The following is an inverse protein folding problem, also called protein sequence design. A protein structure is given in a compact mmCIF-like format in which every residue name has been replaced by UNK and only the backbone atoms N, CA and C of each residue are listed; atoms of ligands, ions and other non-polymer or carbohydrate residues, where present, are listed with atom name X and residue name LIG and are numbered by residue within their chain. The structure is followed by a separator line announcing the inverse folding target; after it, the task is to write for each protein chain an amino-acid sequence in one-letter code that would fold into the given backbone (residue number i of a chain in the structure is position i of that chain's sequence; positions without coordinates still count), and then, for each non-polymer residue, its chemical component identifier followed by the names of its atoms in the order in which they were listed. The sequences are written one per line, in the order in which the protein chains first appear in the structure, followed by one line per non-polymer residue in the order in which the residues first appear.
data_IF_983319696616
#
_entry.id   IF_983319696616
#
_cell.length_a   1.000
_cell.length_b   1.000
_cell.length_c   1.000
_cell.angle_alpha   90.00
_cell.angle_beta   90.00
_cell.angle_gamma   90.00
#
_symmetry.space_group_name_H-M   'P 1'
#
loop_
_entity.id
_entity.type
_entity.pdbx_description
1 polymer ?
#
# COMPACT_ATOMS: atom_id res chain seq x y z
N UNK A 1 -3.73 2.53 9.64
CA UNK A 1 -3.16 3.21 8.37
C UNK A 1 -3.91 3.39 7.07
N UNK A 2 -3.89 2.57 6.44
CA UNK A 2 -4.73 1.91 5.47
C UNK A 2 -6.42 2.21 5.36
N UNK A 3 -6.99 2.38 6.41
CA UNK A 3 -8.44 2.70 6.85
C UNK A 3 -8.51 4.03 6.56
N UNK A 4 -7.49 5.00 7.26
CA UNK A 4 -7.46 6.20 7.29
C UNK A 4 -7.54 7.43 6.07
N UNK A 5 -6.50 6.50 5.55
CA UNK A 5 -5.73 7.20 4.42
C UNK A 5 -7.20 7.46 3.37
N UNK A 6 -8.52 6.39 3.00
CA UNK A 6 -9.22 6.02 2.12
C UNK A 6 -10.46 6.85 2.87
N UNK A 7 -10.60 6.75 3.86
CA UNK A 7 -11.78 8.02 4.62
C UNK A 7 -11.63 9.24 4.21
N UNK A 8 -10.85 9.73 4.27
CA UNK A 8 -10.77 11.25 3.95
C UNK A 8 -11.01 11.52 2.26
N UNK A 9 -11.25 10.70 1.49
CA UNK A 9 -11.75 11.06 0.06
C UNK A 9 -13.14 10.81 -0.46
N UNK A 10 -14.42 10.02 0.74
CA UNK A 10 -15.83 9.92 0.39
C UNK A 10 -16.65 10.12 1.27
N UNK A 11 -17.56 11.42 1.40
CA UNK A 11 -18.14 11.69 2.43
C UNK A 11 -19.95 10.97 1.71
N UNK A 12 -20.26 10.04 1.73
CA UNK A 12 -21.64 9.77 2.00
C UNK A 12 -22.16 8.78 0.56
N UNK A 13 -22.37 7.30 1.29
CA UNK A 13 -22.75 6.22 0.23
C UNK A 13 -22.52 5.09 1.43
N UNK A 14 -23.88 4.33 1.14
CA UNK A 14 -23.93 2.89 1.82
C UNK A 14 -23.17 2.05 1.45
N UNK A 15 -21.42 2.61 1.44
CA UNK A 15 -20.50 1.25 0.92
C UNK A 15 -19.39 1.20 1.64
N UNK A 16 -19.90 1.39 3.53
CA UNK A 16 -19.20 1.21 4.00
C UNK A 16 -18.50 -0.26 4.49
N UNK A 17 -19.42 -1.27 4.55
CA UNK A 17 -19.66 -2.72 4.70
C UNK A 17 -18.50 -3.55 3.72
N UNK A 18 -18.50 -2.93 2.24
CA UNK A 18 -17.71 -3.64 1.16
C UNK A 18 -16.82 -3.13 1.16
N UNK A 19 -16.00 -1.58 1.46
CA UNK A 19 -15.28 -0.61 1.37
C UNK A 19 -14.25 -1.56 2.58
N UNK A 20 -14.91 -1.41 3.76
CA UNK A 20 -14.36 -2.46 5.20
C UNK A 20 -13.62 -3.71 4.53
N UNK A 21 -14.70 -4.40 4.03
CA UNK A 21 -14.63 -5.86 3.71
C UNK A 21 -13.06 -5.96 2.49
N UNK A 22 -13.47 -5.37 1.48
CA UNK A 22 -12.13 -4.69 0.52
C UNK A 22 -10.91 -4.27 1.24
N UNK A 23 -11.06 -3.21 2.37
CA UNK A 23 -9.72 -3.08 2.93
C UNK A 23 -8.86 -4.17 3.39
N UNK A 24 -9.89 -5.04 4.35
CA UNK A 24 -9.96 -5.81 5.31
C UNK A 24 -8.68 -7.08 4.46
N UNK A 25 -9.42 -7.06 3.08
CA UNK A 25 -9.14 -8.36 2.97
C UNK A 25 -7.51 -7.88 1.54
N UNK A 26 -7.60 -6.62 1.45
CA UNK A 26 -6.28 -6.05 0.99
C UNK A 26 -5.27 -5.91 2.24
N UNK A 27 -5.31 -5.39 3.38
CA UNK A 27 -4.67 -5.48 4.36
C UNK A 27 -4.25 -6.71 4.77
N UNK A 28 -5.21 -7.92 4.75
CA UNK A 28 -4.95 -9.27 5.28
C UNK A 28 -4.08 -9.84 4.50
N UNK A 29 -3.73 -9.61 2.80
CA UNK A 29 -2.81 -10.20 1.92
C UNK A 29 -1.49 -9.38 1.55
N UNK A 30 -1.58 -7.71 2.42
CA UNK A 30 -0.31 -7.41 2.43
C UNK A 30 0.34 -7.80 3.54
N UNK A 31 -0.55 -8.44 4.66
CA UNK A 31 -0.14 -8.83 6.06
C UNK A 31 0.69 -10.22 5.51
N UNK A 32 0.22 -11.05 4.14
CA UNK A 32 0.44 -12.69 4.22
C UNK A 32 1.79 -12.33 3.44
N UNK A 33 2.04 -11.70 2.91
CA UNK A 33 3.08 -10.79 1.56
C UNK A 33 4.25 -11.20 2.56
N UNK A 34 4.05 -10.70 3.70
CA UNK A 34 5.57 -10.25 4.56
C UNK A 34 6.15 -11.52 4.81
N UNK A 35 4.98 -12.61 5.38
CA UNK A 35 5.28 -13.68 6.05
C UNK A 35 6.27 -15.19 5.35
N UNK A 36 6.29 -15.21 4.32
CA UNK A 36 6.86 -16.05 3.53
C UNK A 36 7.73 -15.90 2.28
N UNK A 37 8.50 -14.99 1.96
CA UNK A 37 9.96 -15.26 1.28
C UNK A 37 10.98 -13.49 2.00
N UNK A 38 11.01 -14.38 2.88
CA UNK A 38 12.71 -14.07 3.12
C UNK A 38 13.45 -14.56 3.14
N UNK A 39 14.55 -13.67 1.96
CA UNK A 39 15.93 -14.17 1.93
C UNK A 39 16.14 -13.48 0.56
N UNK A 40 16.25 -12.16 -0.06
CA UNK A 40 17.92 -11.67 0.03
C UNK A 40 17.76 -10.31 0.00
N UNK A 41 18.70 -9.69 -0.11
CA UNK A 41 18.62 -7.93 -0.11
C UNK A 41 19.06 -7.90 -1.81
N UNK A 42 17.71 -7.00 -2.11
CA UNK A 42 18.53 -5.71 -2.94
C UNK A 42 18.11 -4.76 -2.57
N UNK A 43 18.92 -3.56 -2.72
CA UNK A 43 19.12 -2.43 -2.09
C UNK A 43 17.81 -1.41 -2.99
N UNK A 44 16.79 -1.43 -3.08
CA UNK A 44 16.23 -0.51 -3.48
C UNK A 44 14.71 -1.55 -3.43
N UNK A 45 13.58 -0.52 -3.12
CA UNK A 45 12.56 -1.14 -2.40
C UNK A 45 11.59 -1.82 -3.21
N UNK A 46 11.84 -2.54 -4.54
CA UNK A 46 11.61 -2.98 -5.35
C UNK A 46 12.45 -4.65 -5.22
N UNK A 47 11.45 -5.74 -5.42
CA UNK A 47 12.01 -7.23 -5.56
C UNK A 47 11.91 -7.52 -6.81
N UNK A 48 12.91 -8.60 -7.71
CA UNK A 48 12.98 -8.62 -9.31
C UNK A 48 11.68 -9.55 -9.84
N UNK A 49 11.15 -10.57 -8.71
CA UNK A 49 10.46 -11.52 -8.79
C UNK A 49 8.98 -10.87 -8.94
N UNK A 50 9.15 -9.61 -8.26
CA UNK A 50 7.12 -9.33 -8.02
C UNK A 50 6.29 -9.22 -8.80
N UNK A 51 6.40 -9.18 -10.15
CA UNK A 51 5.84 -9.30 -11.30
C UNK A 51 5.13 -10.85 -11.01
N UNK A 52 5.22 -11.99 -10.85
CA UNK A 52 5.31 -13.23 -10.91
C UNK A 52 4.00 -13.43 -9.76
N UNK A 53 4.26 -12.87 -8.77
CA UNK A 53 2.96 -13.14 -7.87
C UNK A 53 1.50 -12.20 -8.13
N UNK A 54 2.11 -10.89 -8.78
CA UNK A 54 1.33 -10.09 -9.31
C UNK A 54 0.06 -10.49 -10.46
N UNK A 55 0.89 -11.32 -11.37
CA UNK A 55 -0.45 -11.90 -12.47
C UNK A 55 -0.52 -13.65 -11.83
N UNK A 56 0.12 -14.39 -10.84
CA UNK A 56 -0.52 -15.47 -10.17
C UNK A 56 -1.91 -15.08 -9.56
N UNK A 57 -1.79 -14.08 -8.96
CA UNK A 57 -3.02 -12.97 -8.20
C UNK A 57 -3.95 -12.69 -8.81
N UNK A 58 -3.67 -12.10 -10.15
CA UNK A 58 -4.65 -11.23 -10.51
C UNK A 58 -5.07 -12.33 -11.36
N UNK A 59 -4.51 -13.76 -11.99
CA UNK A 59 -5.23 -15.18 -12.89
C UNK A 59 -6.15 -15.45 -11.98
N UNK A 60 -5.93 -15.50 -10.47
CA UNK A 60 -6.73 -16.08 -9.65
C UNK A 60 -8.16 -15.67 -9.18
N UNK A 61 -7.94 -14.15 -9.23
CA UNK A 61 -9.03 -12.81 -9.06
C UNK A 61 -9.66 -13.10 -10.03
N UNK A 62 -9.12 -12.86 -11.24
CA UNK A 62 -10.32 -12.86 -12.72
C UNK A 62 -11.08 -13.98 -12.83
N UNK A 63 -10.82 -15.33 -12.36
CA UNK A 63 -11.83 -16.90 -12.85
C UNK A 63 -13.05 -16.54 -11.72
N UNK A 64 -12.89 -16.05 -10.63
CA UNK A 64 -13.75 -15.53 -9.35
C UNK A 64 -14.62 -14.39 -9.70
N UNK A 65 -15.91 -14.66 -10.14
CA UNK A 65 -17.00 -13.44 -10.71
C UNK A 65 -16.54 -12.61 -9.57
N UNK A 66 -16.87 -12.53 -8.04
CA UNK A 66 -17.35 -12.10 -7.17
C UNK A 66 -16.10 -11.52 -6.48
N UNK A 67 -15.12 -11.73 -7.55
CA UNK A 67 -13.95 -11.35 -6.71
C UNK A 67 -13.07 -10.45 -8.10
N UNK A 68 -13.50 -10.62 -9.43
CA UNK A 68 -12.67 -10.13 -10.67
C UNK A 68 -12.47 -8.72 -10.77
N UNK A 69 -13.32 -8.05 -10.32
CA UNK A 69 -12.85 -6.15 -10.16
C UNK A 69 -11.54 -6.09 -9.00
N UNK A 70 -10.91 -6.75 -8.19
CA UNK A 70 -9.61 -6.91 -7.68
C UNK A 70 -8.49 -7.42 -8.36
N UNK A 71 -8.96 -8.22 -9.49
CA UNK A 71 -7.58 -8.61 -10.60
C UNK A 71 -6.67 -7.45 -11.16
N UNK A 72 -7.56 -6.14 -11.10
CA UNK A 72 -6.28 -5.61 -11.80
C UNK A 72 -5.40 -4.30 -10.42
N UNK A 73 -6.32 -4.50 -9.28
CA UNK A 73 -5.22 -4.19 -8.47
C UNK A 73 -4.22 -5.11 -8.30
N UNK A 74 -4.22 -5.95 -7.96
CA UNK A 74 -3.01 -6.57 -7.66
C UNK A 74 -2.13 -6.84 -8.34
N UNK A 75 -2.54 -6.94 -9.89
CA UNK A 75 -1.64 -7.32 -11.34
C UNK A 75 -0.72 -5.83 -10.54
N UNK A 76 -1.38 -4.60 -10.72
CA UNK A 76 -0.54 -3.44 -10.71
C UNK A 76 0.06 -3.01 -9.65
N UNK A 77 -0.18 -3.68 -7.96
CA UNK A 77 0.53 -3.20 -6.74
C UNK A 77 2.21 -2.95 -6.50
N UNK A 78 2.98 -3.52 -7.23
CA UNK A 78 4.21 -3.32 -7.51
C UNK A 78 4.67 -2.01 -8.92
N UNK A 79 3.76 -1.78 -9.32
CA UNK A 79 4.11 -0.76 -10.55
C UNK A 79 3.88 1.08 -9.93
N UNK A 80 5.71 1.25 -9.45
CA UNK A 80 5.79 2.38 -9.50
C UNK A 80 4.92 3.66 -10.16
N UNK A 81 4.89 4.55 -9.25
CA UNK A 81 3.75 5.54 -9.44
C UNK A 81 3.92 6.32 -10.73
N UNK A 82 5.15 6.78 -11.01
CA UNK A 82 5.61 7.23 -12.24
C UNK A 82 5.26 6.48 -13.59
N UNK A 83 5.16 5.25 -13.62
CA UNK A 83 4.80 4.34 -14.82
C UNK A 83 2.80 4.28 -14.48
N UNK A 84 2.55 3.98 -13.39
CA UNK A 84 1.03 3.50 -13.15
C UNK A 84 -0.11 4.77 -13.58
N UNK A 85 1.13 6.11 -13.44
CA UNK A 85 0.00 7.56 -13.82
C UNK A 85 -0.48 7.41 -15.17
N UNK A 86 0.56 6.77 -16.02
CA UNK A 86 0.72 6.91 -17.23
C UNK A 86 -0.48 5.77 -17.81
N UNK A 87 -0.61 5.10 -17.11
CA UNK A 87 -1.34 3.62 -17.92
C UNK A 87 -2.73 4.54 -17.93
N UNK A 88 -3.93 3.53 -19.04
CA UNK A 88 -4.89 4.10 -19.08
C UNK A 88 -5.91 3.03 -18.14
N UNK A 89 -6.10 2.94 -17.00
CA UNK A 89 -6.59 2.58 -15.97
C UNK A 89 -7.22 3.66 -15.11
N UNK A 90 -8.41 3.13 -15.00
CA UNK A 90 -9.46 4.51 -13.42
C UNK A 90 -8.44 4.53 -12.44
N UNK A 91 -8.60 5.95 -12.30
CA UNK A 91 -7.72 6.56 -10.73
C UNK A 91 -7.77 5.55 -9.74
N UNK A 92 -9.09 5.49 -9.80
CA UNK A 92 -9.74 4.58 -8.49
C UNK A 92 -8.57 3.40 -8.09
N UNK A 93 -8.16 2.34 -9.27
CA UNK A 93 -7.50 1.19 -9.57
C UNK A 93 -5.81 1.54 -9.46
N UNK A 94 -5.55 2.93 -9.82
CA UNK A 94 -4.12 3.48 -9.88
C UNK A 94 -3.65 3.75 -8.41
N UNK A 95 -4.71 4.71 -7.45
CA UNK A 95 -4.65 4.86 -6.14
C UNK A 95 -4.37 3.88 -5.20
N UNK A 96 -5.46 2.67 -5.41
CA UNK A 96 -5.39 1.49 -5.03
C UNK A 96 -4.46 0.81 -4.87
N UNK A 97 -3.74 0.14 -5.89
CA UNK A 97 -2.79 -0.56 -6.35
C UNK A 97 -1.56 0.19 -5.78
N UNK A 98 -1.07 1.40 -5.66
CA UNK A 98 -0.01 2.26 -5.14
C UNK A 98 -0.56 2.16 -3.79
N UNK A 99 -1.04 2.40 -3.18
CA UNK A 99 -1.49 2.26 -2.02
C UNK A 99 -1.49 0.71 -0.70
N UNK A 100 -1.99 0.16 -1.54
CA UNK A 100 -1.15 -1.29 -1.24
C UNK A 100 0.19 -0.97 -1.33
N UNK A 101 1.03 -0.78 -2.53
CA UNK A 101 2.39 -1.09 -2.55
C UNK A 101 2.75 0.13 -1.45
N UNK A 102 2.68 0.78 -1.24
CA UNK A 102 3.12 1.86 -0.31
C UNK A 102 3.19 1.16 1.33
N UNK A 103 1.74 0.70 1.37
CA UNK A 103 1.53 -0.16 3.09
C UNK A 103 2.52 -0.94 2.66
N UNK A 104 2.69 -2.06 2.14
CA UNK A 104 3.83 -3.43 1.80
C UNK A 104 5.40 -2.70 2.24
N UNK A 105 5.59 -1.44 1.90
CA UNK A 105 6.66 -0.56 2.26
C UNK A 105 7.20 -0.12 3.40
N UNK A 106 5.92 0.04 3.84
CA UNK A 106 5.92 0.79 5.52
C UNK A 106 6.11 -0.87 6.13
N UNK A 107 5.16 -1.95 6.45
CA UNK A 107 5.27 -2.56 6.64
C UNK A 107 6.85 -3.38 6.49
N UNK A 108 7.28 -3.16 5.56
CA UNK A 108 8.60 -3.89 5.61
C UNK A 108 10.33 -2.80 6.18
N UNK A 109 9.67 -1.77 5.86
CA UNK A 109 10.59 -1.01 7.03
C UNK A 109 9.98 -1.19 7.88
N UNK A 110 9.12 -0.98 8.72
CA UNK A 110 8.79 -1.41 10.31
C UNK A 110 9.51 -2.48 10.65
N UNK A 111 9.10 -3.51 9.95
CA UNK A 111 10.07 -5.13 10.72
C UNK A 111 11.27 -5.01 10.70
N UNK A 112 11.96 -4.37 10.09
CA UNK A 112 13.44 -3.54 10.33
C UNK A 112 13.78 -3.11 11.74
N UNK A 113 13.21 -3.15 12.51
CA UNK A 113 13.01 -2.24 14.01
C UNK A 113 12.51 -2.86 14.68
N UNK A 114 13.14 -2.50 15.94
CA UNK A 114 12.79 -3.02 17.45
C UNK A 114 11.75 -2.19 18.25
N UNK A 115 10.90 -3.01 18.80
CA UNK A 115 9.78 -2.08 19.35
C UNK A 115 10.18 -0.89 20.46
N UNK A 116 11.17 -1.16 20.81
CA UNK A 116 11.46 -0.04 21.73
C UNK A 116 12.00 1.28 20.83
N UNK A 117 12.22 1.06 19.30
CA UNK A 117 13.13 2.84 18.59
C UNK A 117 11.63 3.23 17.68
N UNK A 118 10.66 2.65 18.08
CA UNK A 118 9.54 3.20 17.29
C UNK A 118 9.03 4.82 16.91
N UNK A 119 9.56 5.66 17.92
CA UNK A 119 9.48 7.06 17.51
C UNK A 119 10.40 7.44 16.85
N UNK A 120 11.86 7.00 16.65
CA UNK A 120 13.27 7.44 15.58
C UNK A 120 12.51 6.46 14.63
N UNK A 121 11.73 5.38 14.71
CA UNK A 121 11.67 4.77 13.29
C UNK A 121 10.51 5.20 12.47
N UNK A 122 9.47 5.80 13.00
CA UNK A 122 8.49 6.43 12.47
C UNK A 122 9.53 7.36 11.50
N UNK A 123 10.11 8.12 12.15
CA UNK A 123 10.62 9.53 11.53
C UNK A 123 11.43 9.18 10.17
N UNK A 124 12.55 8.08 10.36
CA UNK A 124 13.30 7.44 9.74
C UNK A 124 12.12 7.00 8.04
N UNK A 125 11.30 6.18 8.64
CA UNK A 125 10.01 5.66 7.41
C UNK A 125 9.31 6.80 6.65
N UNK A 126 8.97 7.85 7.67
CA UNK A 126 8.34 9.24 7.31
C UNK A 126 9.10 9.90 6.32
N UNK A 127 10.47 10.00 6.34
CA UNK A 127 12.01 10.89 5.71
C UNK A 127 12.19 9.27 4.19
N UNK A 128 11.92 8.20 4.49
CA UNK A 128 12.12 7.33 3.34
C UNK A 128 10.67 7.50 2.59
N UNK A 129 9.83 7.43 2.79
CA UNK A 129 8.86 7.49 2.32
C UNK A 129 8.30 8.74 1.58
N UNK A 130 8.72 9.46 2.39
CA UNK A 130 8.75 11.60 1.34
C UNK A 130 9.45 11.54 0.13
N UNK A 131 11.06 10.74 0.56
CA UNK A 131 12.14 10.83 -0.35
C UNK A 131 11.37 10.28 -1.85
N UNK A 132 10.55 9.68 -1.89
CA UNK A 132 10.07 8.81 -2.86
C UNK A 132 8.60 9.61 -3.48
N UNK A 133 8.05 10.19 -3.05
CA UNK A 133 6.98 10.76 -3.52
C UNK A 133 6.96 11.35 -5.12
N UNK A 134 6.14 10.67 -5.68
CA UNK A 134 5.80 11.02 -7.46
C UNK A 134 6.76 9.91 -8.29
N UNK A 135 7.47 9.83 -7.47
CA UNK A 135 8.17 8.19 -8.07
C UNK A 135 7.83 7.27 -7.54
N UNK A 136 8.37 6.24 -6.83
CA UNK A 136 7.08 5.02 -6.52
C UNK A 136 5.81 5.33 -6.04
N UNK A 137 5.89 6.38 -5.42
CA UNK A 137 4.40 6.52 -4.36
C UNK A 137 3.30 7.65 -5.02
N UNK A 138 2.53 7.91 -4.89
CA UNK A 138 1.61 8.91 -5.59
C UNK A 138 1.42 9.75 -4.22
N UNK A 139 1.61 10.95 -5.01
CA UNK A 139 2.23 12.35 -4.30
C UNK A 139 0.67 12.60 -2.99
N UNK A 140 -0.35 11.76 -3.66
CA UNK A 140 -1.68 12.75 -2.75
C UNK A 140 -1.31 11.23 -1.36
N UNK A 141 -1.26 10.02 -1.45
CA UNK A 141 -0.92 8.84 -0.57
C UNK A 141 0.18 9.51 0.66
N UNK A 142 1.48 9.70 -0.15
CA UNK A 142 2.29 10.27 0.42
C UNK A 142 1.92 11.63 1.32
N UNK A 143 1.35 12.58 0.88
CA UNK A 143 0.81 13.66 1.52
C UNK A 143 0.09 13.17 2.72
N UNK A 144 -1.09 12.62 2.30
CA UNK A 144 -1.86 11.41 3.27
C UNK A 144 -1.31 10.94 4.50
N UNK A 145 -0.33 9.81 4.15
CA UNK A 145 0.46 9.50 5.08
C UNK A 145 1.65 10.33 6.21
N UNK A 146 1.86 11.46 5.25
CA UNK A 146 2.43 12.17 6.42
C UNK A 146 1.60 13.00 7.43
N UNK A 147 0.56 13.75 6.92
CA UNK A 147 -0.50 14.02 7.65
C UNK A 147 -0.58 13.04 8.94
N UNK A 148 -1.26 12.02 8.70
CA UNK A 148 -1.85 10.97 9.83
C UNK A 148 -0.46 10.57 11.14
N UNK A 149 0.55 10.17 10.02
CA UNK A 149 1.51 9.67 11.01
C UNK A 149 2.37 10.88 11.46
N UNK A 150 2.40 11.88 11.74
CA UNK A 150 1.98 13.41 12.58
C UNK A 150 1.42 13.42 13.49
N UNK A 151 0.18 13.12 13.30
CA UNK A 151 -0.76 13.73 14.09
C UNK A 151 -1.13 12.26 15.30
N UNK A 152 -1.00 11.02 15.16
CA UNK A 152 -0.38 10.29 16.08
C UNK A 152 0.33 10.35 17.18
N UNK A 153 1.29 11.59 17.13
CA UNK A 153 2.20 11.82 17.78
C UNK A 153 1.58 12.54 19.24
N UNK A 154 0.84 13.54 18.83
CA UNK A 154 0.28 15.06 19.57
C UNK A 154 -0.85 14.35 20.17
N UNK A 155 -1.81 13.20 20.15
CA UNK A 155 -2.83 12.67 20.99
C UNK A 155 -2.27 12.11 22.01
N UNK A 156 -1.29 11.95 22.80
CA UNK A 156 -0.31 11.78 23.95
C UNK A 156 0.14 12.90 25.44
N UNK A 157 -1.18 14.17 24.88
CA UNK A 157 -0.86 14.43 26.03
C UNK A 157 -1.99 14.94 26.87
#
# INVERSE_FOLDING_TARGET
MSLECMRLHHPGSDESQLSTTFDAALLHDCRVSSTRIHKKLISELDWVDSHIHCERGHDLLAKHNSLAFLAPIVLYHHTHWDRLERKQLPERIKLISNCIYMTDRIDFLSAQYAPHELLFNSEKIRLTIAKYRGTLFAPQLVDTFLSISQSEICDYH
#
